data_IF_990890550280
#
_entry.id   IF_990890550280
#
_cell.length_a   1.000
_cell.length_b   1.000
_cell.length_c   1.000
_cell.angle_alpha   90.00
_cell.angle_beta   90.00
_cell.angle_gamma   90.00
#
_symmetry.space_group_name_H-M   'P 1'
#
loop_
_entity.id
_entity.type
_entity.pdbx_description
1 polymer ?
#
# COMPACT_ATOMS: atom_id res chain seq x y z
N UNK A 1 1.83 0.72 43.33
CA UNK A 1 2.55 -0.55 42.64
C UNK A 1 1.88 -1.06 41.81
N UNK A 2 2.44 -0.91 40.44
CA UNK A 2 1.59 -1.13 39.33
C UNK A 2 2.28 -2.30 39.03
N UNK A 3 1.85 -3.64 38.69
CA UNK A 3 2.74 -4.59 37.96
C UNK A 3 4.09 -4.45 36.89
N UNK A 4 4.56 -4.30 36.68
CA UNK A 4 6.22 -4.25 35.95
C UNK A 4 6.21 -5.35 35.27
N UNK A 5 5.00 -6.16 34.54
CA UNK A 5 5.42 -7.05 33.73
C UNK A 5 5.24 -7.10 32.10
N UNK A 6 5.89 -6.60 31.23
CA UNK A 6 5.35 -6.34 29.86
C UNK A 6 6.53 -7.51 29.19
N UNK A 7 6.13 -8.57 28.39
CA UNK A 7 6.48 -10.11 27.73
C UNK A 7 7.63 -9.16 27.45
N UNK A 8 9.00 -10.32 27.20
CA UNK A 8 10.02 -10.06 25.98
C UNK A 8 9.49 -10.02 24.72
N UNK A 9 10.18 -9.53 23.63
CA UNK A 9 10.06 -10.16 22.01
C UNK A 9 9.97 -11.18 22.09
N UNK A 10 10.76 -11.75 22.85
CA UNK A 10 10.85 -13.18 22.63
C UNK A 10 9.43 -14.33 23.03
N UNK A 11 8.78 -13.56 23.66
CA UNK A 11 7.39 -13.94 24.40
C UNK A 11 6.23 -13.71 23.23
N UNK A 12 6.61 -12.48 22.24
CA UNK A 12 5.40 -12.03 21.41
C UNK A 12 5.40 -12.64 20.38
N UNK A 13 6.72 -13.31 19.77
CA UNK A 13 7.26 -14.14 19.08
C UNK A 13 7.18 -15.70 18.78
N UNK A 14 6.81 -16.45 20.77
CA UNK A 14 6.23 -17.46 20.16
C UNK A 14 4.60 -17.17 19.99
N UNK A 15 4.20 -16.00 20.47
CA UNK A 15 2.44 -16.06 20.25
C UNK A 15 2.16 -15.89 18.71
N UNK A 16 3.05 -15.73 18.00
CA UNK A 16 2.91 -15.12 16.62
C UNK A 16 2.76 -16.67 15.84
N UNK A 17 3.57 -17.64 16.66
CA UNK A 17 3.23 -19.07 15.74
C UNK A 17 2.01 -19.55 16.59
N UNK A 18 1.15 -19.48 17.25
CA UNK A 18 -0.10 -19.63 16.94
C UNK A 18 -1.36 -19.20 16.01
N UNK A 19 -0.89 -17.83 15.80
CA UNK A 19 -1.56 -17.29 14.82
C UNK A 19 -1.36 -17.72 13.51
N UNK A 20 -0.28 -18.51 13.10
CA UNK A 20 -0.20 -19.32 11.74
C UNK A 20 0.33 -20.81 12.08
N UNK A 21 -0.62 -21.43 11.89
CA UNK A 21 -0.09 -22.98 11.85
C UNK A 21 -0.11 -23.54 10.89
N UNK A 22 1.27 -23.64 10.40
CA UNK A 22 1.44 -24.38 9.41
C UNK A 22 0.74 -25.41 8.88
N UNK A 23 0.01 -24.91 7.55
CA UNK A 23 -0.79 -25.70 6.80
C UNK A 23 -0.35 -27.29 6.30
N UNK A 24 0.03 -27.81 6.97
CA UNK A 24 0.45 -29.27 6.77
C UNK A 24 -0.09 -30.49 7.70
N UNK A 25 -1.63 -29.78 8.38
CA UNK A 25 -2.49 -30.77 8.96
C UNK A 25 -3.71 -31.27 7.97
N UNK A 26 -3.94 -30.51 6.83
CA UNK A 26 -5.49 -30.76 6.04
C UNK A 26 -4.98 -31.41 5.10
N UNK A 27 -3.82 -32.03 5.01
CA UNK A 27 -3.68 -32.36 3.28
C UNK A 27 -3.36 -34.02 3.79
N UNK A 28 -3.45 -34.95 4.52
CA UNK A 28 -3.56 -36.11 5.12
C UNK A 28 -4.77 -37.12 4.85
N UNK A 29 -5.80 -36.55 4.18
CA UNK A 29 -6.77 -37.48 3.93
C UNK A 29 -7.47 -37.21 2.58
N UNK A 30 -6.41 -37.70 1.90
CA UNK A 30 -7.02 -38.95 0.54
C UNK A 30 -6.13 -38.45 -0.57
N UNK A 31 -5.98 -40.31 -0.37
CA UNK A 31 -5.52 -40.81 -1.36
C UNK A 31 -6.25 -42.11 -1.76
N UNK A 32 -6.31 -42.65 -2.90
CA UNK A 32 -5.60 -42.70 -4.28
C UNK A 32 -6.08 -42.50 -5.80
N UNK A 33 -6.09 -42.78 -6.99
CA UNK A 33 -4.11 -42.97 -7.73
C UNK A 33 -4.38 -41.95 -9.05
N UNK A 34 -3.13 -41.52 -9.39
CA UNK A 34 -2.94 -41.86 -10.83
C UNK A 34 -1.99 -41.03 -11.32
N UNK A 35 -0.70 -41.74 -11.50
CA UNK A 35 0.37 -41.22 -12.81
C UNK A 35 1.01 -40.04 -13.11
N UNK A 36 2.04 -39.46 -12.72
CA UNK A 36 3.17 -38.67 -13.17
C UNK A 36 2.60 -38.16 -14.03
N UNK A 37 2.98 -36.81 -13.96
CA UNK A 37 3.55 -35.77 -15.02
C UNK A 37 3.94 -34.48 -13.65
N UNK A 38 5.33 -34.11 -14.30
CA UNK A 38 5.77 -32.82 -14.08
C UNK A 38 5.12 -31.72 -14.51
N UNK A 39 5.33 -30.59 -13.95
CA UNK A 39 4.50 -28.83 -14.31
C UNK A 39 5.85 -27.86 -14.92
N UNK A 40 5.92 -28.48 -15.86
CA UNK A 40 6.80 -27.52 -16.47
C UNK A 40 6.47 -25.96 -16.01
N UNK A 41 7.22 -25.15 -15.84
CA UNK A 41 6.82 -23.29 -15.09
C UNK A 41 6.92 -22.84 -16.59
N UNK A 42 5.62 -22.21 -17.28
CA UNK A 42 5.23 -21.37 -18.22
C UNK A 42 4.95 -20.04 -17.91
N UNK A 43 6.13 -19.64 -17.76
CA UNK A 43 5.68 -17.52 -17.61
C UNK A 43 5.17 -17.20 -18.84
N UNK A 44 3.58 -16.79 -18.88
CA UNK A 44 3.39 -15.95 -20.14
C UNK A 44 3.63 -14.39 -19.75
N UNK A 45 4.59 -13.75 -20.71
CA UNK A 45 4.71 -12.46 -21.01
C UNK A 45 3.50 -12.29 -22.21
N UNK A 46 2.61 -11.21 -21.62
CA UNK A 46 1.86 -10.71 -22.80
C UNK A 46 2.10 -9.47 -23.23
N UNK A 47 2.77 -9.50 -24.76
CA UNK A 47 3.38 -8.39 -25.09
C UNK A 47 2.33 -8.73 -26.39
N UNK A 48 1.31 -7.26 -26.43
CA UNK A 48 0.06 -6.99 -27.16
C UNK A 48 0.95 -6.47 -28.26
N UNK A 49 1.31 -6.69 -29.56
CA UNK A 49 1.60 -5.64 -31.14
C UNK A 49 0.32 -5.53 -31.78
N UNK A 50 0.57 -3.88 -31.86
CA UNK A 50 -0.32 -3.24 -32.47
C UNK A 50 -0.19 -2.52 -33.68
N UNK A 51 -0.73 -3.41 -34.95
CA UNK A 51 -0.53 -3.04 -36.40
C UNK A 51 -1.20 -1.49 -36.85
N UNK A 52 -0.47 -0.81 -37.53
CA UNK A 52 -0.70 0.44 -37.99
C UNK A 52 -1.57 -0.17 -39.28
N UNK A 53 -2.59 0.50 -40.21
CA UNK A 53 -2.87 2.03 -40.77
C UNK A 53 -3.93 1.98 -41.42
N UNK A 54 -4.09 3.23 -41.32
CA UNK A 54 -5.24 3.63 -42.63
C UNK A 54 -5.38 5.18 -42.29
N UNK A 55 -5.06 5.76 -43.51
CA UNK A 55 -4.79 7.45 -43.95
C UNK A 55 -5.14 8.36 -43.38
N UNK A 56 -5.43 9.97 -43.61
CA UNK A 56 -4.34 10.99 -44.08
C UNK A 56 -5.24 12.31 -44.47
N UNK A 57 -4.32 12.95 -43.99
CA UNK A 57 -4.38 13.98 -44.50
C UNK A 57 -3.32 15.56 -44.44
N UNK A 58 -2.74 15.23 -45.42
CA UNK A 58 -1.69 16.62 -45.77
C UNK A 58 -2.20 18.12 -45.51
N UNK A 59 -1.35 19.30 -44.51
CA UNK A 59 -0.59 20.02 -45.19
C UNK A 59 0.44 20.44 -45.19
N UNK A 60 1.29 20.90 -45.83
CA UNK A 60 2.21 21.34 -45.24
C UNK A 60 2.27 22.61 -45.47
N UNK A 61 3.59 23.23 -44.74
CA UNK A 61 3.93 24.68 -44.92
C UNK A 61 5.59 24.59 -44.52
N UNK A 62 6.84 24.30 -45.52
CA UNK A 62 7.72 24.95 -45.18
C UNK A 62 8.27 26.69 -45.67
N UNK A 63 9.38 26.50 -44.12
CA UNK A 63 10.16 27.74 -45.01
C UNK A 63 11.32 27.17 -43.83
N UNK A 64 12.59 26.89 -44.69
CA UNK A 64 13.98 26.85 -44.65
C UNK A 64 14.41 28.32 -44.17
N UNK A 65 15.83 29.03 -43.64
CA UNK A 65 16.82 28.48 -43.23
C UNK A 65 18.10 28.93 -42.67
N UNK A 66 18.96 28.18 -41.98
CA UNK A 66 20.43 29.04 -41.82
C UNK A 66 20.36 29.99 -40.65
N UNK A 67 21.53 29.64 -39.72
CA UNK A 67 23.27 29.18 -39.50
C UNK A 67 23.34 29.53 -38.37
N UNK A 68 24.64 28.39 -37.51
CA UNK A 68 26.00 28.75 -36.93
C UNK A 68 26.15 29.45 -35.82
N UNK A 69 26.20 28.70 -34.38
CA UNK A 69 26.98 29.14 -33.80
C UNK A 69 27.03 28.40 -32.28
N UNK A 70 28.09 28.23 -31.97
CA UNK A 70 28.45 27.80 -30.41
C UNK A 70 27.94 27.17 -29.08
N UNK A 71 28.86 25.62 -28.69
CA UNK A 71 28.06 25.10 -27.58
C UNK A 71 28.53 25.91 -26.28
N UNK A 72 26.83 26.34 -25.45
CA UNK A 72 27.15 26.74 -24.45
C UNK A 72 26.88 25.53 -23.12
N UNK A 73 27.64 25.61 -22.35
CA UNK A 73 27.72 24.74 -21.22
C UNK A 73 25.80 25.03 -20.35
N UNK A 74 25.92 23.66 -20.01
CA UNK A 74 23.87 23.54 -19.84
C UNK A 74 24.05 23.93 -17.98
N UNK A 75 22.83 25.47 -17.83
CA UNK A 75 23.02 25.89 -16.61
C UNK A 75 22.80 25.24 -15.38
N UNK A 76 23.29 25.22 -14.47
CA UNK A 76 23.30 25.04 -12.83
C UNK A 76 22.54 25.28 -12.34
N UNK A 77 21.10 24.75 -12.28
CA UNK A 77 19.76 25.22 -11.36
C UNK A 77 19.94 24.90 -10.59
N UNK A 78 20.60 25.79 -9.80
CA UNK A 78 20.28 26.09 -8.29
C UNK A 78 18.91 25.39 -7.51
N UNK A 79 18.31 24.86 -7.08
CA UNK A 79 17.24 24.71 -6.61
C UNK A 79 17.27 25.27 -5.13
N UNK A 80 17.19 26.62 -5.26
CA UNK A 80 17.36 26.91 -3.75
C UNK A 80 15.33 26.74 -2.85
N UNK A 81 15.70 25.92 -2.54
CA UNK A 81 14.41 25.26 -2.12
C UNK A 81 14.19 26.19 -0.20
N UNK A 82 13.27 27.44 -0.69
CA UNK A 82 12.79 28.35 0.65
C UNK A 82 11.36 27.20 1.13
N UNK A 83 12.16 27.47 2.22
CA UNK A 83 11.69 26.55 3.24
C UNK A 83 10.40 27.43 3.62
N UNK A 84 9.13 27.45 2.92
CA UNK A 84 8.09 28.02 4.06
C UNK A 84 7.30 26.45 5.13
N UNK A 85 7.68 27.12 6.15
CA UNK A 85 6.92 25.98 6.56
C UNK A 85 5.66 26.29 6.96
N UNK A 86 5.37 25.25 6.55
CA UNK A 86 3.50 25.17 6.39
C UNK A 86 3.34 24.14 7.65
N UNK A 87 2.42 24.72 8.34
CA UNK A 87 2.44 24.00 9.50
C UNK A 87 1.11 23.34 9.16
N UNK A 88 1.54 22.15 9.00
CA UNK A 88 0.27 21.03 8.79
C UNK A 88 -0.44 20.66 9.45
N UNK A 89 -1.12 21.30 10.54
CA UNK A 89 -1.91 20.76 11.32
C UNK A 89 -3.31 20.63 10.35
N UNK A 90 -3.80 19.62 10.34
CA UNK A 90 -4.75 19.54 9.85
C UNK A 90 -5.95 19.53 10.79
N UNK A 91 -7.00 20.27 10.74
CA UNK A 91 -7.83 21.19 11.31
C UNK A 91 -8.46 19.77 12.18
N UNK A 92 -8.44 19.82 13.18
CA UNK A 92 -9.24 18.54 13.75
C UNK A 92 -10.83 18.72 14.09
N UNK A 93 -11.38 19.78 13.12
CA UNK A 93 -12.99 19.75 13.48
C UNK A 93 -13.69 20.03 11.86
N UNK A 94 -13.40 18.89 11.45
CA UNK A 94 -14.33 18.67 10.08
C UNK A 94 -15.76 17.80 11.07
N UNK A 95 -16.84 18.52 10.41
CA UNK A 95 -18.37 18.01 11.28
C UNK A 95 -17.95 16.56 10.45
N UNK A 96 -18.48 15.40 11.18
CA UNK A 96 -18.78 14.31 11.40
C UNK A 96 -19.96 14.26 10.44
N UNK A 97 -19.44 13.61 9.12
CA UNK A 97 -20.46 13.20 8.35
C UNK A 97 -21.74 12.28 8.46
N UNK A 98 -22.74 12.54 8.21
CA UNK A 98 -23.97 11.76 8.65
C UNK A 98 -23.90 10.42 8.55
N UNK A 99 -24.18 9.04 9.10
CA UNK A 99 -23.50 7.92 8.63
C UNK A 99 -24.68 7.56 7.66
N UNK A 100 -24.47 6.55 6.47
CA UNK A 100 -25.01 6.23 5.63
C UNK A 100 -25.23 5.20 5.46
N UNK A 101 -26.38 4.26 5.10
CA UNK A 101 -26.42 3.04 4.78
C UNK A 101 -26.32 2.62 3.12
N UNK A 102 -24.73 1.97 3.28
CA UNK A 102 -23.76 1.38 2.03
C UNK A 102 -24.58 0.37 1.18
N UNK A 103 -25.36 0.00 2.28
CA UNK A 103 -25.82 -1.74 2.13
C UNK A 103 -27.04 -2.00 0.82
N UNK A 104 -27.83 -0.34 1.01
CA UNK A 104 -29.26 -0.01 -0.12
C UNK A 104 -28.35 0.74 -1.01
N UNK A 105 -28.11 1.30 -1.57
CA UNK A 105 -27.41 2.23 -2.77
C UNK A 105 -28.31 2.19 -4.05
N UNK A 106 -29.13 3.24 -3.89
CA UNK A 106 -30.12 3.35 -5.00
C UNK A 106 -29.48 4.06 -6.61
N UNK A 107 -29.11 3.77 -7.66
CA UNK A 107 -28.66 4.75 -8.45
C UNK A 107 -29.80 5.14 -9.25
N UNK A 108 -29.41 6.42 -9.90
CA UNK A 108 -30.49 6.89 -10.76
C UNK A 108 -29.12 7.72 -11.86
N UNK A 109 -30.49 7.91 -12.64
CA UNK A 109 -29.35 9.23 -13.29
C UNK A 109 -27.95 9.40 -13.94
N UNK A 110 -27.42 7.98 -13.40
CA UNK A 110 -25.40 8.05 -13.25
C UNK A 110 -25.19 8.83 -12.07
N UNK A 111 -25.83 8.83 -10.75
CA UNK A 111 -25.50 9.02 -9.38
C UNK A 111 -25.66 7.93 -8.67
N UNK A 112 -25.10 7.87 -7.56
CA UNK A 112 -25.44 6.59 -6.28
C UNK A 112 -26.34 7.72 -5.32
N UNK A 113 -27.26 7.42 -4.32
CA UNK A 113 -27.84 7.62 -3.07
C UNK A 113 -27.94 6.47 -2.58
N UNK A 114 -27.88 6.97 -0.90
CA UNK A 114 -28.26 6.16 0.24
C UNK A 114 -29.07 6.72 1.15
N UNK A 115 -29.58 5.97 1.74
CA UNK A 115 -30.14 6.58 3.16
C UNK A 115 -29.27 6.90 4.38
N UNK A 116 -29.38 8.32 5.02
CA UNK A 116 -28.68 8.58 6.23
C UNK A 116 -29.56 8.14 7.17
N UNK A 117 -29.01 7.98 8.41
CA UNK A 117 -29.52 7.65 10.09
C UNK A 117 -30.77 8.70 10.07
N UNK A 118 -30.38 9.63 9.87
CA UNK A 118 -31.98 10.61 9.96
C UNK A 118 -32.95 10.37 8.93
N UNK A 119 -33.02 9.53 8.30
CA UNK A 119 -33.84 8.60 7.51
C UNK A 119 -33.85 9.73 6.00
N UNK A 120 -32.95 10.95 5.96
CA UNK A 120 -32.88 11.47 4.77
C UNK A 120 -32.26 10.50 3.44
N UNK A 121 -32.19 11.17 2.19
CA UNK A 121 -31.33 10.57 1.46
C UNK A 121 -30.05 11.36 0.75
N UNK A 122 -28.97 10.77 0.85
CA UNK A 122 -27.47 11.83 0.73
C UNK A 122 -27.19 11.27 -0.89
N UNK A 123 -26.61 12.06 -1.56
CA UNK A 123 -25.73 11.94 -3.13
C UNK A 123 -24.59 11.85 -2.47
N UNK A 124 -24.30 10.08 -2.82
CA UNK A 124 -22.44 9.43 -2.71
C UNK A 124 -21.45 10.17 -3.44
N UNK A 125 -20.30 10.00 -3.12
CA UNK A 125 -19.30 10.62 -4.40
C UNK A 125 -19.02 9.32 -5.30
N UNK A 126 -19.91 8.14 -5.27
CA UNK A 126 -19.47 6.80 -5.89
C UNK A 126 -20.21 7.13 -6.96
N UNK A 127 -19.54 7.03 -8.51
CA UNK A 127 -19.77 6.40 -9.64
C UNK A 127 -19.98 5.26 -9.96
N UNK A 128 -21.55 4.99 -10.39
CA UNK A 128 -21.93 3.61 -10.85
C UNK A 128 -21.44 3.01 -11.95
N UNK A 129 -20.39 3.25 -12.94
CA UNK A 129 -19.82 2.79 -13.78
C UNK A 129 -18.70 2.42 -13.41
N UNK A 130 -18.30 2.85 -12.21
CA UNK A 130 -16.78 2.53 -11.64
C UNK A 130 -16.75 1.34 -11.12
N UNK A 131 -17.81 1.75 -9.83
CA UNK A 131 -19.08 0.67 -8.76
C UNK A 131 -19.04 -0.72 -9.46
N UNK A 132 -19.51 -0.92 -10.21
CA UNK A 132 -19.86 -2.28 -11.22
C UNK A 132 -18.54 -2.71 -11.81
N UNK A 133 -17.65 -1.75 -12.39
CA UNK A 133 -16.10 -2.65 -12.73
C UNK A 133 -15.35 -3.08 -11.50
N UNK A 134 -15.17 -2.29 -10.40
CA UNK A 134 -15.08 -2.77 -8.60
C UNK A 134 -15.31 -4.66 -8.49
N UNK A 135 -16.82 -4.60 -8.58
CA UNK A 135 -17.39 -5.32 -8.32
C UNK A 135 -17.52 -6.60 -9.32
N UNK A 136 -17.47 -6.61 -10.37
CA UNK A 136 -17.38 -7.21 -11.78
C UNK A 136 -16.19 -8.02 -11.34
N UNK A 137 -14.83 -7.13 -11.19
CA UNK A 137 -13.76 -7.74 -10.69
C UNK A 137 -13.28 -8.81 -9.41
N UNK A 138 -14.26 -8.09 -8.34
CA UNK A 138 -13.85 -8.67 -7.88
C UNK A 138 -15.29 -10.06 -7.01
N UNK A 139 -16.02 -10.14 -8.14
CA UNK A 139 -16.66 -11.65 -8.44
C UNK A 139 -16.40 -12.12 -9.24
N UNK A 140 -15.33 -11.59 -10.05
CA UNK A 140 -14.42 -12.81 -10.53
C UNK A 140 -13.26 -13.38 -10.19
N UNK A 141 -12.49 -12.44 -9.18
CA UNK A 141 -11.33 -12.56 -8.19
C UNK A 141 -12.02 -14.04 -7.01
N UNK A 142 -13.21 -13.97 -6.93
CA UNK A 142 -14.00 -14.77 -5.91
C UNK A 142 -12.82 -15.15 -4.60
N UNK A 143 -13.12 -14.12 -3.94
CA UNK A 143 -12.05 -14.00 -3.10
C UNK A 143 -12.89 -14.68 -1.57
N UNK A 144 -12.14 -15.41 -0.73
CA UNK A 144 -12.75 -15.90 0.44
C UNK A 144 -13.43 -14.67 1.30
N UNK A 145 -12.49 -13.72 1.46
CA UNK A 145 -12.50 -12.15 1.64
C UNK A 145 -12.05 -11.26 1.00
N UNK A 146 -12.57 -10.21 0.36
CA UNK A 146 -11.60 -9.25 -0.50
C UNK A 146 -12.68 -8.14 -0.24
N UNK A 147 -11.84 -6.66 -0.72
CA UNK A 147 -12.78 -5.51 -0.66
C UNK A 147 -11.52 -4.85 -1.99
N UNK A 148 -12.47 -3.89 -2.47
CA UNK A 148 -11.67 -2.52 -3.61
C UNK A 148 -12.30 -1.79 -3.44
N UNK A 149 -11.26 -0.57 -2.53
CA UNK A 149 -11.90 0.43 -2.31
C UNK A 149 -11.08 1.56 -3.82
N UNK A 150 -11.61 2.57 -4.43
CA UNK A 150 -11.33 3.53 -5.50
C UNK A 150 -11.48 5.37 -4.98
N UNK A 151 -10.23 5.51 -4.93
CA UNK A 151 -10.14 6.91 -4.11
C UNK A 151 -9.67 7.68 -5.36
N UNK A 152 -10.62 9.47 -5.56
CA UNK A 152 -10.06 10.12 -5.89
C UNK A 152 -8.37 11.14 -5.47
N UNK A 153 -7.41 11.09 -5.91
CA UNK A 153 -5.96 10.97 -4.86
C UNK A 153 -6.16 12.44 -4.62
N UNK A 154 -6.59 13.58 -5.36
CA UNK A 154 -6.62 14.85 -5.29
C UNK A 154 -7.65 15.57 -4.02
N UNK A 155 -8.46 14.78 -3.68
CA UNK A 155 -9.91 15.71 -3.08
C UNK A 155 -9.93 14.11 -1.66
N UNK A 156 -9.53 13.37 -1.77
CA UNK A 156 -9.97 11.92 -1.02
C UNK A 156 -11.43 11.27 -1.27
N UNK A 157 -12.05 11.69 -1.80
CA UNK A 157 -13.53 10.95 -2.14
C UNK A 157 -13.19 9.89 -2.60
N UNK A 158 -14.56 8.79 -2.24
CA UNK A 158 -14.34 7.44 -2.52
C UNK A 158 -15.02 7.71 -3.58
N UNK A 159 -14.70 6.62 -4.84
CA UNK A 159 -15.50 6.93 -5.88
C UNK A 159 -15.99 5.38 -6.45
N UNK A 160 -15.66 4.38 -5.40
CA UNK A 160 -16.37 2.76 -5.13
C UNK A 160 -15.64 2.20 -4.35
N UNK A 161 -16.26 1.63 -3.85
CA UNK A 161 -16.41 0.62 -2.58
C UNK A 161 -17.00 -0.67 -2.73
N UNK A 162 -16.59 -1.67 -3.56
CA UNK A 162 -16.82 -2.96 -3.48
C UNK A 162 -15.97 -3.95 -2.73
N UNK A 163 -17.19 -4.77 -1.96
CA UNK A 163 -16.41 -5.90 -1.34
C UNK A 163 -17.60 -7.42 -1.19
N UNK A 164 -16.58 -8.62 -0.74
CA UNK A 164 -17.04 -9.84 -1.23
C UNK A 164 -16.54 -10.33 0.24
N UNK A 165 -17.64 -11.15 0.68
CA UNK A 165 -17.12 -12.53 1.53
C UNK A 165 -18.29 -13.87 1.59
N UNK A 166 -17.66 -14.99 1.86
CA UNK A 166 -18.20 -15.89 1.72
C UNK A 166 -18.79 -16.48 3.33
N UNK A 167 -18.59 -15.11 4.40
CA UNK A 167 -19.20 -15.34 5.60
C UNK A 167 -20.55 -14.51 5.34
N UNK A 168 -21.31 -15.12 5.28
CA UNK A 168 -23.03 -13.82 5.41
C UNK A 168 -23.19 -13.77 7.01
N UNK A 169 -22.41 -13.93 7.99
CA UNK A 169 -22.46 -13.90 9.27
C UNK A 169 -21.68 -12.96 9.95
N UNK A 170 -20.70 -12.64 8.64
CA UNK A 170 -19.62 -11.43 9.02
C UNK A 170 -20.35 -10.23 8.85
N UNK A 171 -20.93 -9.57 10.20
CA UNK A 171 -21.34 -7.99 11.01
C UNK A 171 -20.77 -7.13 10.49
N UNK A 172 -20.51 -6.74 9.07
CA UNK A 172 -19.76 -5.66 8.32
C UNK A 172 -19.61 -5.44 7.11
N UNK A 173 -19.19 -4.74 6.56
CA UNK A 173 -18.72 -4.39 5.41
C UNK A 173 -17.35 -4.49 5.18
N UNK A 174 -16.60 -5.66 4.99
CA UNK A 174 -15.16 -6.15 4.66
C UNK A 174 -13.99 -5.07 4.69
N UNK A 175 -14.70 -4.17 3.43
CA UNK A 175 -14.06 -2.88 3.33
C UNK A 175 -13.93 -1.92 4.22
N UNK A 176 -14.42 -1.87 5.32
CA UNK A 176 -14.45 -1.06 6.72
C UNK A 176 -14.00 -2.00 7.71
N UNK A 177 -13.71 -3.64 7.78
CA UNK A 177 -13.31 -4.32 8.79
C UNK A 177 -12.17 -4.12 9.28
N UNK A 178 -11.54 -4.15 10.26
CA UNK A 178 -10.43 -4.65 10.48
C UNK A 178 -9.78 -6.05 10.24
N UNK A 179 -9.29 -6.24 9.02
CA UNK A 179 -8.86 -7.57 8.50
C UNK A 179 -7.18 -7.90 7.96
N UNK A 180 -6.25 -7.72 8.33
CA UNK A 180 -5.38 -8.39 8.16
C UNK A 180 -3.96 -7.19 8.91
N UNK A 181 -3.37 -8.23 9.14
CA UNK A 181 -1.94 -7.23 9.22
C UNK A 181 -1.16 -6.94 7.63
N UNK A 182 -0.73 -5.29 7.71
CA UNK A 182 -0.47 -5.04 6.65
C UNK A 182 0.97 -4.60 6.63
N UNK A 183 1.46 -6.01 7.09
CA UNK A 183 2.76 -6.69 7.01
C UNK A 183 3.91 -5.48 5.83
N UNK A 184 3.57 -5.84 4.72
CA UNK A 184 4.80 -4.97 3.68
C UNK A 184 4.29 -3.96 3.64
N UNK A 185 2.77 -3.43 3.55
CA UNK A 185 1.98 -2.18 2.82
C UNK A 185 2.64 -0.92 4.16
N UNK A 186 2.94 -1.22 5.78
CA UNK A 186 3.79 -0.83 6.19
C UNK A 186 5.30 -0.17 5.71
N UNK A 187 5.88 -0.65 4.85
CA UNK A 187 7.35 0.07 4.44
C UNK A 187 6.97 1.55 3.60
N UNK A 188 5.48 1.15 3.50
CA UNK A 188 5.18 2.72 2.88
C UNK A 188 5.63 3.69 3.88
N UNK A 189 5.09 3.34 4.98
CA UNK A 189 5.18 4.40 6.10
C UNK A 189 6.48 4.61 6.54
N UNK A 190 7.54 3.39 6.59
CA UNK A 190 9.16 3.48 6.98
C UNK A 190 10.01 4.65 5.67
N UNK A 191 9.31 4.05 4.46
CA UNK A 191 10.33 4.26 3.13
C UNK A 191 10.07 6.27 4.02
N UNK A 192 8.80 6.79 3.67
CA UNK A 192 8.61 7.91 3.59
C UNK A 192 9.18 8.71 5.14
N UNK A 193 9.66 7.75 5.84
CA UNK A 193 10.34 8.23 7.67
C UNK A 193 11.48 8.53 7.32
N UNK A 194 11.83 7.23 6.22
CA UNK A 194 13.47 7.50 6.24
C UNK A 194 13.82 8.14 4.94
N UNK A 195 13.14 8.91 4.03
CA UNK A 195 13.14 10.10 3.07
C UNK A 195 13.18 10.94 3.64
N UNK A 196 12.11 11.79 4.90
CA UNK A 196 11.69 13.03 5.32
C UNK A 196 12.44 12.92 6.54
N UNK A 197 12.73 12.38 7.33
CA UNK A 197 12.86 12.66 8.29
C UNK A 197 14.75 12.16 8.30
N UNK A 198 15.06 11.04 7.77
CA UNK A 198 16.48 10.61 7.79
C UNK A 198 17.41 11.11 6.42
N UNK A 199 16.81 11.92 5.85
CA UNK A 199 16.96 12.24 4.02
C UNK A 199 17.77 10.86 3.59
N UNK A 200 17.70 9.76 3.61
CA UNK A 200 17.93 8.21 2.74
C UNK A 200 18.14 8.47 1.59
N UNK A 201 18.99 8.39 0.33
CA UNK A 201 18.98 8.51 -0.84
C UNK A 201 17.95 7.44 -1.31
N UNK A 202 16.87 7.57 -2.42
CA UNK A 202 16.72 6.74 -2.95
C UNK A 202 17.74 5.03 -3.75
N UNK A 203 18.53 6.08 -3.87
CA UNK A 203 19.85 5.71 -4.76
C UNK A 203 20.93 5.24 -3.58
N UNK A 204 20.64 4.94 -2.54
CA UNK A 204 21.81 4.28 -1.36
C UNK A 204 21.80 3.32 -1.53
N UNK A 205 22.96 2.71 -1.76
CA UNK A 205 23.22 0.96 -2.49
C UNK A 205 23.08 0.38 -0.85
N UNK A 206 22.18 -0.64 -0.45
CA UNK A 206 22.08 -1.56 0.42
C UNK A 206 22.53 -2.83 0.34
N UNK A 207 23.17 -2.99 1.01
CA UNK A 207 24.01 -5.09 1.08
C UNK A 207 23.38 -5.54 1.78
N UNK A 208 22.72 -6.59 1.46
CA UNK A 208 22.08 -7.70 2.09
C UNK A 208 22.24 -9.30 1.71
N UNK A 209 22.44 -10.06 3.11
CA UNK A 209 22.49 -11.50 2.71
C UNK A 209 21.37 -12.10 3.25
N UNK A 210 20.93 -12.89 2.23
CA UNK A 210 19.26 -13.44 2.60
C UNK A 210 18.29 -12.53 3.23
N UNK A 211 17.88 -12.42 4.32
CA UNK A 211 16.71 -11.54 5.23
C UNK A 211 15.73 -11.12 3.97
N UNK A 212 15.13 -11.71 3.27
CA UNK A 212 14.19 -11.41 2.03
C UNK A 212 12.84 -11.65 2.56
N UNK A 213 12.26 -12.55 3.34
CA UNK A 213 11.11 -12.46 4.04
C UNK A 213 11.36 -12.88 5.60
N UNK A 214 12.27 -13.58 6.48
CA UNK A 214 12.66 -13.61 7.93
C UNK A 214 13.22 -12.31 8.37
N UNK A 215 13.45 -11.41 9.24
CA UNK A 215 14.81 -10.95 9.81
C UNK A 215 15.38 -11.61 10.76
N UNK A 216 16.74 -11.70 11.36
CA UNK A 216 17.23 -12.00 12.34
C UNK A 216 18.65 -10.69 12.65
N UNK A 217 19.32 -10.50 13.88
CA UNK A 217 20.05 -9.89 14.24
C UNK A 217 21.17 -9.55 13.39
N UNK A 218 21.22 -10.68 12.45
CA UNK A 218 22.95 -10.84 11.78
C UNK A 218 22.19 -9.78 10.21
N UNK A 219 20.97 -9.60 10.38
CA UNK A 219 20.42 -8.85 9.16
C UNK A 219 20.36 -7.48 8.97
N UNK A 220 20.71 -6.78 10.30
CA UNK A 220 20.64 -5.55 10.78
C UNK A 220 22.05 -4.73 10.34
N UNK A 221 22.88 -5.38 10.33
CA UNK A 221 24.17 -4.93 9.98
C UNK A 221 24.58 -5.13 8.31
N UNK A 222 25.34 -4.21 7.29
CA UNK A 222 25.57 -4.53 6.14
C UNK A 222 26.17 -6.25 5.28
N UNK A 223 25.75 -6.39 4.85
CA UNK A 223 26.50 -7.71 4.33
C UNK A 223 27.88 -7.45 3.92
N UNK A 224 28.50 -8.25 3.94
CA UNK A 224 29.76 -8.28 3.41
C UNK A 224 30.22 -9.60 2.47
N UNK A 225 31.16 -9.69 1.51
CA UNK A 225 31.73 -10.69 1.20
C UNK A 225 31.08 -11.28 -0.23
N UNK A 226 31.31 -12.49 -0.63
CA UNK A 226 30.52 -13.17 -2.24
C UNK A 226 29.35 -13.15 -1.98
N UNK A 227 28.77 -13.46 -1.00
CA UNK A 227 26.97 -13.92 -1.23
C UNK A 227 26.47 -11.97 -0.92
N UNK A 228 27.05 -11.03 -0.77
CA UNK A 228 26.19 -10.02 -0.04
C UNK A 228 25.64 -9.62 -1.70
N UNK A 229 23.87 -9.11 -1.36
CA UNK A 229 23.28 -8.77 -2.74
C UNK A 229 23.46 -7.32 -2.20
N UNK A 230 23.77 -6.28 -3.38
CA UNK A 230 23.65 -4.73 -3.23
C UNK A 230 22.95 -3.87 -4.09
N UNK A 231 21.82 -3.60 -3.66
CA UNK A 231 20.98 -2.96 -4.54
C UNK A 231 20.44 -1.38 -3.99
N UNK A 232 20.37 -0.55 -4.87
CA UNK A 232 19.43 0.42 -4.50
C UNK A 232 18.12 0.44 -3.78
N UNK A 233 17.91 1.73 -2.59
CA UNK A 233 16.74 1.57 -1.79
C UNK A 233 15.39 1.27 -2.44
N UNK A 234 15.90 2.19 -3.48
CA UNK A 234 14.43 2.25 -4.40
C UNK A 234 13.92 1.14 -4.71
N UNK A 235 14.58 0.25 -5.21
CA UNK A 235 14.55 -1.64 -5.49
C UNK A 235 13.75 -2.10 -4.27
N UNK A 236 14.23 -2.10 -3.08
CA UNK A 236 13.94 -2.47 -1.51
C UNK A 236 12.52 -2.28 -2.03
N UNK A 237 11.77 -1.74 -1.94
CA UNK A 237 10.65 -1.41 -2.25
C UNK A 237 9.56 -2.08 -2.65
N UNK A 238 9.85 -1.77 -4.26
CA UNK A 238 9.15 -2.65 -5.30
C UNK A 238 9.71 -4.17 -5.21
N UNK A 239 10.71 -4.89 -4.93
CA UNK A 239 11.00 -6.26 -4.44
C UNK A 239 10.58 -6.68 -3.02
N UNK A 240 9.73 -5.70 -1.90
CA UNK A 240 9.39 -5.93 -0.47
C UNK A 240 10.59 -6.39 0.04
N UNK A 241 11.87 -5.69 0.21
CA UNK A 241 13.18 -6.70 0.86
C UNK A 241 13.09 -6.42 2.11
N UNK A 242 12.77 -7.52 3.39
CA UNK A 242 12.90 -7.33 4.41
C UNK A 242 13.91 -6.58 5.26
N UNK A 243 15.05 -7.00 4.78
CA UNK A 243 16.19 -6.75 5.33
C UNK A 243 17.41 -5.53 4.98
N UNK A 244 16.39 -5.30 4.02
CA UNK A 244 17.05 -3.50 3.86
C UNK A 244 16.29 -2.68 4.66
N UNK A 245 14.76 -2.77 4.71
CA UNK A 245 14.21 -1.84 5.34
C UNK A 245 14.52 -2.01 7.20
N UNK A 246 14.95 -3.14 7.24
CA UNK A 246 15.13 -3.42 9.45
C UNK A 246 16.44 -3.04 8.88
N UNK A 247 17.39 -2.94 8.04
CA UNK A 247 18.69 -2.35 8.37
C UNK A 247 18.78 -0.87 8.49
N UNK A 248 17.75 0.08 7.51
CA UNK A 248 17.70 1.30 7.58
C UNK A 248 16.95 1.94 8.66
N UNK A 249 16.23 1.33 8.80
CA UNK A 249 15.24 1.62 10.24
C UNK A 249 15.88 1.73 11.37
N UNK A 250 16.07 0.70 11.78
CA UNK A 250 17.26 0.58 12.97
C UNK A 250 18.37 1.43 12.89
N UNK A 251 18.87 1.69 11.74
CA UNK A 251 20.35 2.84 11.65
C UNK A 251 20.01 4.04 11.58
N UNK A 252 18.38 4.53 10.96
CA UNK A 252 18.21 6.04 11.17
C UNK A 252 17.30 6.38 11.29
N UNK A 253 16.43 5.58 12.15
CA UNK A 253 15.17 6.17 12.62
C UNK A 253 14.95 6.21 13.65
N UNK A 254 14.78 7.07 14.63
CA UNK A 254 14.09 7.25 16.24
C UNK A 254 12.91 6.65 16.35
N UNK A 255 11.94 6.13 16.94
CA UNK A 255 10.90 5.49 17.19
C UNK A 255 9.85 6.79 17.21
N UNK A 256 10.25 8.12 17.50
CA UNK A 256 8.81 8.85 17.39
C UNK A 256 8.88 9.21 16.10
N UNK A 257 10.14 9.41 14.94
CA UNK A 257 9.89 9.56 13.39
C UNK A 257 9.21 8.56 12.77
N UNK A 258 9.15 7.33 13.28
CA UNK A 258 8.15 6.14 12.71
C UNK A 258 7.06 6.10 13.00
N UNK A 259 6.42 6.46 14.46
CA UNK A 259 5.37 7.24 15.43
C UNK A 259 4.80 8.00 14.57
N UNK A 260 5.48 9.03 14.57
CA UNK A 260 4.83 10.33 14.03
C UNK A 260 4.16 10.30 12.14
N UNK A 261 4.83 9.56 12.01
CA UNK A 261 5.10 9.12 10.23
C UNK A 261 3.33 8.33 9.99
N UNK A 262 3.64 6.98 11.38
CA UNK A 262 2.61 6.26 10.65
C UNK A 262 1.12 6.70 11.42
N UNK A 263 1.24 8.06 12.28
CA UNK A 263 -0.07 8.67 12.53
C UNK A 263 -0.40 9.79 11.14
N UNK A 264 0.35 10.36 10.82
CA UNK A 264 0.16 10.92 9.57
C UNK A 264 -0.11 10.10 8.59
N UNK A 265 0.09 9.23 8.11
CA UNK A 265 -0.98 8.19 7.33
C UNK A 265 -1.85 7.76 7.64
N UNK A 266 -2.37 8.18 9.03
CA UNK A 266 -4.09 7.68 9.35
C UNK A 266 -3.85 6.50 10.43
N UNK A 267 -2.82 6.32 10.91
CA UNK A 267 -2.84 5.07 11.81
C UNK A 267 -3.18 5.45 13.36
N UNK A 268 -3.63 4.89 13.93
CA UNK A 268 -4.56 5.24 14.98
C UNK A 268 -5.57 6.38 15.24
N UNK A 269 -6.28 6.58 14.57
CA UNK A 269 -7.27 7.63 14.23
C UNK A 269 -8.71 6.82 13.85
N UNK A 270 -9.76 7.47 13.51
CA UNK A 270 -10.94 7.60 12.80
C UNK A 270 -10.80 8.01 11.35
N UNK A 271 -10.98 7.27 9.75
CA UNK A 271 -11.03 7.76 9.21
C UNK A 271 -12.51 9.01 8.64
N UNK A 272 -12.07 9.99 8.70
CA UNK A 272 -13.35 11.31 8.41
C UNK A 272 -14.63 10.90 7.34
N UNK A 273 -14.90 9.35 7.58
CA UNK A 273 -15.91 9.32 6.65
C UNK A 273 -17.21 8.83 7.71
N UNK A 274 -18.34 8.99 6.28
CA UNK A 274 -19.62 8.98 6.48
C UNK A 274 -19.77 7.33 7.35
N UNK A 275 -18.86 6.27 6.92
CA UNK A 275 -18.87 5.26 7.68
C UNK A 275 -17.70 5.21 8.58
N UNK A 276 -18.18 4.04 9.99
CA UNK A 276 -16.70 4.09 10.41
C UNK A 276 -15.56 3.33 9.96
N UNK A 277 -14.81 4.15 10.22
CA UNK A 277 -13.41 3.40 8.98
C UNK A 277 -11.89 3.47 10.02
N UNK A 278 -11.38 2.74 9.70
CA UNK A 278 -9.43 3.33 10.40
C UNK A 278 -8.83 1.84 9.31
N UNK A 279 -7.61 3.61 9.20
CA UNK A 279 -6.54 2.72 8.55
C UNK A 279 -5.59 1.61 9.19
N UNK A 280 -5.94 1.57 10.77
CA UNK A 280 -5.19 0.22 11.27
C UNK A 280 -4.60 0.84 12.45
N UNK A 281 -4.64 0.09 13.68
CA UNK A 281 -3.25 0.36 14.80
C UNK A 281 -2.15 0.10 14.10
N UNK A 282 -1.42 0.73 14.91
CA UNK A 282 0.37 0.23 15.01
C UNK A 282 0.65 1.28 16.02
N UNK A 283 1.86 0.49 16.81
CA UNK A 283 2.22 0.16 18.00
C UNK A 283 3.82 0.00 17.49
N UNK A 284 4.51 1.01 17.80
CA UNK A 284 6.31 1.27 17.29
C UNK A 284 6.87 0.72 18.74
N UNK A 285 7.51 -0.06 18.35
CA UNK A 285 8.20 -1.20 19.59
C UNK A 285 9.73 -0.06 19.64
N UNK A 286 10.30 0.18 21.10
CA UNK A 286 11.34 0.77 21.14
C UNK A 286 12.21 0.05 20.86
N UNK A 287 13.48 0.26 20.23
CA UNK A 287 14.26 -0.57 19.49
C UNK A 287 14.82 -0.93 20.86
N UNK A 288 15.36 -2.06 21.21
CA UNK A 288 16.46 -2.67 22.30
C UNK A 288 17.72 -3.47 22.17
N UNK A 289 17.52 -3.21 20.72
CA UNK A 289 18.75 -3.99 20.01
C UNK A 289 20.59 -3.83 20.62
#
# INVERSE_FOLDING_TARGET
MLPTNLPSVRDLLLQAEHWFPSSRSLLDRARPTWRTALPIVLSLGVLAAIPHTLHAEASAAEAQVATEGKPSEPPTAAVILASTGADTSIPTTEPKAPKVDLGHVRYDQGKAFAKTDDGSEAELTIDPRVQHGAERLLRRAHPVRGAIILTDIRTGKVIAVADASHDKSADGRVAFAFAAPTASLFKMVTAAALLEHARVSPKLRVCTDGGHRRIERKHLEPAKGAHALCAPFSSALGHSRNAVFAQLATRFLMHDQLAETAERFGFNRDLPFSQKAIVGHSEIPYNDL
#
